data_IF_413039482213
#
_entry.id   IF_413039482213
#
_cell.length_a   1.000
_cell.length_b   1.000
_cell.length_c   1.000
_cell.angle_alpha   90.00
_cell.angle_beta   90.00
_cell.angle_gamma   90.00
#
_symmetry.space_group_name_H-M   'P 1'
#
loop_
_entity.id
_entity.type
_entity.pdbx_description
1 polymer ?
#
# COMPACT_ATOMS: atom_id res chain seq x y z
N UNK A 1 -21.47 17.03 24.41
CA UNK A 1 -21.63 15.60 23.99
C UNK A 1 -20.61 15.06 22.49
N UNK A 2 -20.73 15.55 21.80
CA UNK A 2 -20.09 15.36 20.48
C UNK A 2 -18.59 14.80 20.71
N UNK A 3 -18.24 15.89 21.70
CA UNK A 3 -16.47 16.26 21.19
C UNK A 3 -15.90 14.54 22.08
N UNK A 4 -16.85 13.85 23.51
CA UNK A 4 -16.59 12.78 24.35
C UNK A 4 -16.47 11.51 23.25
N UNK A 5 -17.39 11.56 22.45
CA UNK A 5 -17.87 10.12 21.17
C UNK A 5 -16.05 10.12 20.49
N UNK A 6 -15.93 11.43 20.20
CA UNK A 6 -14.78 11.26 18.86
C UNK A 6 -13.52 10.80 19.82
N UNK A 7 -13.57 10.89 21.27
CA UNK A 7 -12.19 11.14 21.72
C UNK A 7 -11.81 9.39 22.29
N UNK A 8 -13.01 8.66 22.39
CA UNK A 8 -13.70 7.39 23.43
C UNK A 8 -13.20 6.54 21.36
N UNK A 9 -13.76 6.64 20.40
CA UNK A 9 -13.65 6.49 18.80
C UNK A 9 -12.20 6.21 18.52
N UNK A 10 -11.40 7.08 18.81
CA UNK A 10 -10.04 7.44 17.96
C UNK A 10 -8.83 6.18 19.30
N UNK A 11 -9.35 6.51 20.66
CA UNK A 11 -8.67 5.20 21.88
C UNK A 11 -9.01 3.74 21.02
N UNK A 12 -10.57 3.35 21.11
CA UNK A 12 -10.68 1.95 20.24
C UNK A 12 -10.08 1.84 19.18
N UNK A 13 -9.97 2.69 17.90
CA UNK A 13 -9.38 2.20 16.73
C UNK A 13 -7.72 2.23 17.20
N UNK A 14 -6.92 2.65 18.16
CA UNK A 14 -5.45 2.29 18.13
C UNK A 14 -5.57 0.90 18.99
N UNK A 15 -6.40 0.44 19.56
CA UNK A 15 -5.98 -0.71 20.32
C UNK A 15 -6.77 -1.73 19.56
N UNK A 16 -7.58 -1.58 18.59
CA UNK A 16 -8.04 -2.45 17.91
C UNK A 16 -6.69 -3.41 16.49
N UNK A 17 -5.79 -2.20 16.69
CA UNK A 17 -4.59 -2.08 15.35
C UNK A 17 -4.00 -3.40 16.17
N UNK A 18 -3.26 -3.23 17.30
CA UNK A 18 -2.43 -4.37 17.63
C UNK A 18 -3.01 -5.99 17.94
N UNK A 19 -4.29 -5.73 18.01
CA UNK A 19 -5.09 -6.96 18.50
C UNK A 19 -5.23 -7.77 16.88
N UNK A 20 -5.75 -7.03 16.35
CA UNK A 20 -5.57 -7.69 14.92
C UNK A 20 -4.12 -8.16 14.26
N UNK A 21 -3.26 -7.71 14.39
CA UNK A 21 -1.93 -8.04 14.42
C UNK A 21 -1.64 -9.35 14.68
N UNK A 22 -1.94 -9.67 16.29
CA UNK A 22 -1.66 -10.64 17.21
C UNK A 22 -3.28 -11.97 17.04
N UNK A 23 -3.87 -11.33 16.40
CA UNK A 23 -4.76 -12.34 15.98
C UNK A 23 -4.88 -13.51 14.47
N UNK A 24 -3.77 -12.96 13.90
CA UNK A 24 -3.10 -13.41 12.10
C UNK A 24 -1.36 -14.71 12.95
N UNK A 25 -1.35 -14.50 14.25
CA UNK A 25 -0.27 -15.15 14.27
C UNK A 25 -1.20 -16.91 14.49
N UNK A 26 -2.18 -17.31 14.26
CA UNK A 26 -2.19 -18.63 14.27
C UNK A 26 -2.26 -19.45 12.65
N UNK A 27 -1.35 -20.06 13.12
CA UNK A 27 -0.90 -21.29 11.96
C UNK A 27 -1.16 -21.14 10.71
N UNK A 28 -0.52 -20.65 9.65
CA UNK A 28 -0.35 -21.13 8.55
C UNK A 28 1.15 -22.23 8.18
N UNK A 29 0.58 -23.34 8.62
CA UNK A 29 1.19 -24.39 8.09
C UNK A 29 1.32 -24.21 6.65
N UNK A 30 2.07 -23.74 5.97
CA UNK A 30 2.37 -24.46 4.15
C UNK A 30 2.45 -23.90 2.70
N UNK A 31 1.07 -22.74 3.61
CA UNK A 31 1.82 -21.38 2.43
C UNK A 31 2.08 -19.86 2.89
N UNK A 32 3.12 -19.28 2.54
CA UNK A 32 3.69 -18.06 3.08
C UNK A 32 2.60 -17.27 3.27
N UNK A 33 2.33 -16.30 4.22
CA UNK A 33 1.56 -15.44 4.57
C UNK A 33 2.46 -14.31 4.76
N UNK A 34 2.57 -13.29 4.69
CA UNK A 34 3.81 -12.03 4.21
C UNK A 34 2.52 -10.98 5.00
N UNK A 35 3.49 -9.46 6.11
CA UNK A 35 3.01 -8.98 6.18
C UNK A 35 4.24 -7.75 5.24
N UNK A 36 3.49 -7.11 4.52
CA UNK A 36 4.05 -6.16 3.57
C UNK A 36 4.11 -4.30 4.18
N UNK A 37 5.22 -3.99 3.92
CA UNK A 37 5.55 -2.73 4.18
C UNK A 37 5.76 -1.55 3.18
N UNK A 38 5.46 -0.64 2.35
CA UNK A 38 6.13 -0.07 1.43
C UNK A 38 6.34 1.13 1.21
N UNK A 39 7.22 1.68 1.07
CA UNK A 39 6.91 3.13 0.74
C UNK A 39 7.35 3.33 -0.78
N UNK A 40 7.17 4.66 -1.60
CA UNK A 40 7.22 4.72 -3.16
C UNK A 40 6.89 6.40 -3.06
N UNK A 41 7.19 7.13 -4.17
CA UNK A 41 6.81 8.54 -5.24
C UNK A 41 6.08 7.76 -6.18
N UNK A 42 4.78 8.54 -6.73
CA UNK A 42 4.54 8.44 -8.21
C UNK A 42 4.47 9.74 -8.57
N UNK A 43 4.51 9.52 -10.02
CA UNK A 43 4.09 10.96 -10.76
C UNK A 43 2.49 11.13 -11.16
N UNK A 44 2.13 12.34 -10.58
CA UNK A 44 2.52 13.18 -10.28
C UNK A 44 3.37 13.94 -8.90
N UNK A 45 4.35 14.20 -8.30
CA UNK A 45 4.33 14.85 -6.77
C UNK A 45 3.57 13.91 -6.05
N UNK A 46 3.96 12.55 -6.03
CA UNK A 46 2.98 12.14 -4.74
C UNK A 46 3.73 10.77 -4.05
N UNK A 47 3.61 11.08 -2.65
CA UNK A 47 4.62 10.06 -2.19
C UNK A 47 3.59 8.90 -1.67
N UNK A 48 3.93 7.92 -1.22
CA UNK A 48 2.68 6.75 -0.94
C UNK A 48 3.53 5.94 0.10
N UNK A 49 2.19 5.06 1.00
CA UNK A 49 2.94 4.30 1.99
C UNK A 49 1.80 3.78 2.06
N UNK A 50 2.52 2.05 1.57
CA UNK A 50 1.50 1.08 1.83
C UNK A 50 1.30 -0.26 2.84
N UNK A 51 0.89 -0.62 3.39
CA UNK A 51 0.39 -1.59 4.38
C UNK A 51 -0.40 -2.67 3.84
N UNK A 52 -0.11 -3.80 3.45
CA UNK A 52 -0.40 -5.27 3.25
C UNK A 52 -0.32 -6.49 3.35
N UNK A 53 -1.39 -7.27 3.44
CA UNK A 53 -1.18 -8.64 3.80
C UNK A 53 -1.08 -9.41 2.21
N UNK A 54 -0.09 -10.41 2.13
CA UNK A 54 0.10 -11.52 1.07
C UNK A 54 -0.07 -12.31 1.72
N UNK A 55 -0.94 -13.10 0.83
CA UNK A 55 -1.22 -14.82 1.00
C UNK A 55 -0.65 -15.22 -0.21
N UNK A 56 0.88 -16.15 -0.22
CA UNK A 56 1.27 -17.18 -1.05
C UNK A 56 0.64 -18.11 -1.86
N UNK A 57 0.33 -18.30 -2.54
CA UNK A 57 -0.29 -19.94 -3.17
C UNK A 57 0.64 -20.61 -3.86
N UNK A 58 0.31 -21.89 -4.45
CA UNK A 58 1.13 -22.50 -5.32
C UNK A 58 1.96 -21.93 -6.30
N UNK A 59 3.07 -21.79 -6.49
CA UNK A 59 3.72 -21.50 -7.75
C UNK A 59 4.19 -19.83 -7.52
N UNK A 60 4.47 -19.29 -5.84
CA UNK A 60 4.38 -18.21 -5.61
C UNK A 60 3.73 -16.89 -6.60
N UNK A 61 2.35 -17.51 -7.05
CA UNK A 61 1.42 -16.83 -7.40
C UNK A 61 0.66 -16.50 -5.98
N UNK A 62 0.20 -15.12 -5.38
CA UNK A 62 -0.27 -14.62 -4.17
C UNK A 62 -1.21 -13.78 -4.39
N UNK A 63 -2.11 -13.48 -3.60
CA UNK A 63 -3.29 -12.37 -3.13
C UNK A 63 -3.04 -11.46 -2.29
N UNK A 64 -3.24 -10.16 -2.57
CA UNK A 64 -2.64 -9.23 -1.75
C UNK A 64 -3.48 -8.38 -1.42
N UNK A 65 -4.21 -8.25 -0.02
CA UNK A 65 -5.25 -7.03 0.48
C UNK A 65 -4.24 -5.90 1.13
N UNK A 66 -4.53 -4.86 0.54
CA UNK A 66 -3.74 -4.31 0.83
C UNK A 66 -4.10 -2.51 1.50
N UNK A 67 -3.77 -1.98 2.27
CA UNK A 67 -4.46 -0.04 2.44
C UNK A 67 -3.33 0.78 2.25
N UNK A 68 -3.35 1.72 1.16
CA UNK A 68 -2.42 2.74 0.73
C UNK A 68 -3.01 4.07 1.66
N UNK A 69 -1.93 4.91 2.14
CA UNK A 69 -2.14 6.72 2.02
C UNK A 69 -0.85 7.15 1.62
N UNK A 70 -1.75 8.21 0.36
CA UNK A 70 -0.92 8.96 -0.77
C UNK A 70 -0.91 10.16 -0.41
N UNK A 71 -0.24 10.96 -0.22
CA UNK A 71 0.51 12.38 -0.12
C UNK A 71 0.88 12.91 -1.54
N UNK A 72 -0.13 14.03 -1.96
CA UNK A 72 0.46 14.19 -3.42
C UNK A 72 0.89 16.29 -2.83
N UNK A 73 2.21 16.09 -3.17
CA UNK A 73 2.84 17.49 -2.72
C UNK A 73 2.99 18.79 -3.53
N UNK A 74 2.66 19.56 -3.67
CA UNK A 74 2.58 20.54 -5.21
C UNK A 74 3.60 21.47 -3.92
N UNK A 75 4.23 22.34 -5.26
CA UNK A 75 5.15 23.65 -4.34
C UNK A 75 4.26 24.62 -4.11
N UNK A 76 4.66 25.50 -3.70
CA UNK A 76 4.04 27.00 -2.38
C UNK A 76 3.76 28.00 -4.06
N UNK A 77 3.13 28.57 -4.01
CA UNK A 77 2.90 29.79 -4.95
C UNK A 77 3.84 30.91 -4.98
N UNK A 78 4.03 30.90 -3.78
CA UNK A 78 4.55 32.35 -3.47
C UNK A 78 5.97 31.88 -2.92
N UNK A 79 6.65 30.85 -2.62
CA UNK A 79 8.02 30.45 -2.14
C UNK A 79 8.52 29.56 -3.03
N UNK A 80 7.93 29.26 -4.40
CA UNK A 80 8.64 28.86 -5.55
C UNK A 80 9.29 27.01 -5.40
N UNK A 81 9.03 27.07 -4.15
CA UNK A 81 9.25 25.58 -3.67
C UNK A 81 8.25 24.81 -2.47
N UNK A 82 8.39 23.43 -2.09
CA UNK A 82 7.38 22.77 -1.37
C UNK A 82 8.01 23.63 -0.01
N UNK A 83 7.21 24.13 0.57
CA UNK A 83 6.89 24.12 2.09
C UNK A 83 6.79 23.36 2.95
N UNK A 84 6.44 23.62 4.11
CA UNK A 84 6.22 22.79 5.15
C UNK A 84 4.45 22.75 5.49
N UNK A 85 4.20 23.84 4.97
CA UNK A 85 2.81 23.96 5.23
C UNK A 85 2.01 23.55 3.80
N UNK A 86 2.62 23.52 2.61
CA UNK A 86 2.12 23.22 1.45
C UNK A 86 2.01 22.02 1.17
N UNK A 87 3.24 20.77 1.46
CA UNK A 87 3.67 19.45 1.73
C UNK A 87 2.10 18.53 2.99
N UNK A 88 1.54 19.64 4.27
CA UNK A 88 0.92 18.81 4.82
C UNK A 88 -0.55 19.81 4.53
N UNK A 89 -0.79 20.03 3.90
CA UNK A 89 -2.20 20.73 3.07
C UNK A 89 -2.63 20.20 1.96
N UNK A 90 -1.81 18.97 1.57
CA UNK A 90 -2.02 18.98 0.02
C UNK A 90 -3.11 17.69 0.22
N UNK A 91 -3.23 17.43 -1.22
CA UNK A 91 -4.23 16.55 -1.07
C UNK A 91 -4.06 14.97 -1.26
N UNK A 92 -4.35 14.60 -0.01
CA UNK A 92 -4.29 13.12 0.97
C UNK A 92 -4.90 12.70 0.28
N UNK A 93 -5.18 11.07 0.04
CA UNK A 93 -5.74 10.08 -0.40
C UNK A 93 -5.62 8.92 0.57
N UNK A 94 -6.72 8.31 1.11
CA UNK A 94 -6.40 6.87 1.43
C UNK A 94 -7.52 5.51 0.60
N UNK A 95 -6.86 4.40 0.58
CA UNK A 95 -7.46 2.96 0.06
C UNK A 95 -7.71 1.47 0.54
N UNK A 96 -8.48 1.39 0.46
CA UNK A 96 -8.26 -0.15 0.79
C UNK A 96 -8.52 -0.90 -0.80
N UNK A 97 -7.43 -2.20 -0.67
CA UNK A 97 -7.99 -2.98 -1.95
C UNK A 97 -7.47 -4.16 -2.01
N UNK A 98 -7.61 -5.13 -2.76
CA UNK A 98 -7.01 -6.50 -2.81
C UNK A 98 -6.17 -6.25 -4.73
N UNK A 99 -5.53 -7.03 -5.08
CA UNK A 99 -4.60 -7.70 -5.66
C UNK A 99 -4.50 -8.75 -5.70
N UNK A 100 -4.77 -9.38 -7.39
CA UNK A 100 -3.61 -11.11 -7.67
C UNK A 100 -2.73 -10.82 -8.37
N UNK A 101 -1.62 -11.41 -8.01
CA UNK A 101 -0.39 -11.49 -8.29
C UNK A 101 0.27 -12.66 -8.72
N UNK A 102 -0.02 -12.93 -9.78
CA UNK A 102 0.91 -14.06 -10.84
C UNK A 102 2.20 -14.07 -11.30
N UNK A 103 2.92 -15.12 -10.35
CA UNK A 103 4.27 -14.84 -10.92
C UNK A 103 4.84 -15.29 -12.19
N UNK A 104 5.74 -14.17 -12.70
CA UNK A 104 5.97 -14.59 -14.47
C UNK A 104 7.22 -14.79 -14.35
N UNK A 105 8.35 -14.61 -13.30
CA UNK A 105 9.81 -15.27 -13.34
C UNK A 105 9.96 -15.80 -12.04
N UNK A 106 10.80 -16.65 -12.30
CA UNK A 106 11.53 -17.92 -10.90
C UNK A 106 12.84 -17.31 -11.27
N UNK A 107 13.36 -17.23 -10.24
CA UNK A 107 15.38 -17.96 -9.42
C UNK A 107 15.09 -18.47 -8.50
N UNK A 108 16.52 -18.59 -7.54
CA UNK A 108 16.93 -19.36 -6.74
C UNK A 108 16.51 -18.63 -5.75
N UNK A 109 16.49 -17.10 -5.57
CA UNK A 109 16.48 -16.39 -4.80
C UNK A 109 15.74 -15.37 -4.61
N UNK A 110 14.73 -14.83 -5.96
CA UNK A 110 14.13 -14.12 -6.32
C UNK A 110 13.40 -14.29 -7.37
N UNK A 111 12.02 -13.76 -6.96
CA UNK A 111 10.39 -14.04 -8.50
C UNK A 111 10.14 -12.43 -8.83
N UNK A 112 10.05 -12.46 -9.61
CA UNK A 112 9.16 -11.95 -10.18
C UNK A 112 7.43 -11.73 -10.52
N UNK A 113 6.53 -11.26 -10.62
CA UNK A 113 5.65 -10.98 -10.27
C UNK A 113 4.37 -9.77 -10.98
N UNK A 114 3.48 -10.03 -12.04
CA UNK A 114 2.68 -9.49 -12.00
C UNK A 114 1.41 -8.78 -11.15
N UNK A 115 1.41 -7.95 -11.00
CA UNK A 115 0.58 -7.15 -10.24
C UNK A 115 -1.29 -6.50 -10.79
N UNK A 116 -2.10 -7.67 -10.41
CA UNK A 116 -3.20 -6.51 -11.09
C UNK A 116 -4.37 -6.32 -9.87
N UNK A 117 -5.09 -5.32 -9.80
CA UNK A 117 -5.79 -5.26 -8.68
C UNK A 117 -6.58 -3.81 -8.94
N UNK A 118 -7.79 -3.68 -7.74
CA UNK A 118 -8.37 -2.66 -7.68
C UNK A 118 -8.64 -2.33 -6.26
N UNK A 119 -8.63 -1.08 -6.47
CA UNK A 119 -8.75 -0.24 -4.53
C UNK A 119 -10.28 0.59 -4.61
N UNK A 120 -10.84 0.74 -3.69
CA UNK A 120 -11.74 1.54 -3.18
C UNK A 120 -11.18 3.13 -1.78
N UNK A 121 -11.49 4.01 -1.80
CA UNK A 121 -11.14 4.88 -0.91
C UNK A 121 -11.75 6.60 -0.99
N UNK A 122 -10.77 6.96 -0.39
CA UNK A 122 -11.55 9.08 -0.73
C UNK A 122 -10.63 9.72 -0.13
N UNK A 123 -10.30 10.76 -1.04
CA UNK A 123 -9.82 11.74 -0.64
C UNK A 123 -9.63 13.16 0.30
N UNK A 124 -10.77 12.83 1.20
CA UNK A 124 -11.63 13.53 2.50
C UNK A 124 -12.76 13.92 1.63
N UNK A 125 -13.39 14.04 0.54
CA UNK A 125 -14.53 15.03 -0.06
C UNK A 125 -15.02 14.28 -0.81
N UNK A 126 -14.46 13.01 -1.63
CA UNK A 126 -15.42 12.28 -2.60
C UNK A 126 -14.45 10.56 -2.30
N UNK A 127 -15.77 9.94 -2.77
CA UNK A 127 -15.04 8.47 -2.65
C UNK A 127 -14.42 8.61 -4.11
N UNK A 128 -13.16 7.53 -4.08
CA UNK A 128 -12.43 7.26 -5.19
C UNK A 128 -12.43 5.63 -5.72
N UNK A 129 -12.15 5.53 -6.85
CA UNK A 129 -11.51 3.77 -6.75
C UNK A 129 -10.73 4.11 -7.96
N UNK A 130 -9.45 2.72 -8.05
CA UNK A 130 -8.77 2.47 -8.73
C UNK A 130 -8.45 1.30 -9.22
N UNK A 131 -8.23 1.35 -10.61
CA UNK A 131 -7.72 -0.19 -10.60
C UNK A 131 -5.91 0.06 -10.99
N UNK A 132 -5.10 -1.02 -10.40
CA UNK A 132 -3.90 -1.37 -10.14
C UNK A 132 -3.34 -2.10 -11.39
N UNK A 133 -2.22 -2.01 -11.77
CA UNK A 133 -1.57 -2.56 -13.21
C UNK A 133 -0.10 -2.44 -12.50
N UNK A 134 0.81 -4.03 -12.19
CA UNK A 134 2.33 -3.21 -12.21
C UNK A 134 3.11 -4.52 -12.61
N UNK A 135 4.28 -4.65 -11.77
CA UNK A 135 5.02 -5.58 -12.02
C UNK A 135 6.23 -5.34 -10.40
N UNK A 136 6.05 -6.41 -9.39
CA UNK A 136 6.85 -6.53 -8.52
C UNK A 136 7.80 -7.65 -8.54
N UNK A 137 9.08 -7.50 -8.27
CA UNK A 137 10.09 -8.21 -8.08
C UNK A 137 10.51 -8.26 -6.42
N UNK A 138 10.57 -9.21 -6.09
CA UNK A 138 10.78 -10.00 -4.99
C UNK A 138 12.35 -10.38 -4.75
N UNK A 139 13.13 -10.31 -3.73
CA UNK A 139 14.21 -10.78 -3.24
C UNK A 139 14.21 -11.72 -1.74
N UNK A 140 14.14 -13.04 -1.88
CA UNK A 140 14.20 -13.49 -0.55
C UNK A 140 15.59 -13.55 0.07
N UNK A 141 15.20 -12.95 1.17
CA UNK A 141 16.61 -12.76 2.11
C UNK A 141 16.35 -14.34 3.46
N UNK A 142 17.25 -14.38 4.83
CA UNK A 142 17.35 -14.82 5.90
C UNK A 142 16.32 -15.07 5.95
N UNK A 143 15.67 -16.14 6.90
CA UNK A 143 14.62 -16.83 7.62
C UNK A 143 12.78 -15.80 7.07
N UNK A 144 12.82 -16.02 6.06
CA UNK A 144 11.47 -15.97 5.45
C UNK A 144 11.35 -14.31 5.11
N UNK A 145 11.78 -13.33 5.16
CA UNK A 145 12.05 -12.32 4.83
C UNK A 145 12.42 -12.03 3.36
N UNK A 146 11.70 -10.85 3.02
CA UNK A 146 11.95 -10.62 1.72
C UNK A 146 11.92 -9.14 1.23
N UNK A 147 13.01 -8.55 0.25
CA UNK A 147 12.73 -7.03 -0.05
C UNK A 147 12.04 -7.19 -1.31
N UNK A 148 11.26 -6.30 -1.41
CA UNK A 148 10.94 -5.80 -3.11
C UNK A 148 10.95 -4.98 -3.91
N UNK A 149 11.04 -4.38 -4.79
CA UNK A 149 10.47 -3.45 -5.29
C UNK A 149 9.23 -3.57 -6.19
N UNK A 150 8.67 -2.12 -6.53
CA UNK A 150 7.61 -2.39 -7.76
C UNK A 150 7.11 -1.37 -8.52
N UNK A 151 7.06 -1.44 -9.56
CA UNK A 151 6.81 -0.26 -10.91
C UNK A 151 5.22 -0.34 -10.66
N UNK A 152 4.30 0.56 -10.76
CA UNK A 152 2.96 0.38 -11.27
C UNK A 152 1.85 1.19 -11.78
N UNK A 153 1.47 1.03 -12.42
CA UNK A 153 0.29 1.94 -13.44
C UNK A 153 -0.84 2.43 -12.21
N UNK A 154 -1.42 3.39 -11.72
CA UNK A 154 -2.65 3.34 -10.97
C UNK A 154 -3.27 4.35 -11.88
N UNK A 155 -4.71 3.41 -12.42
CA UNK A 155 -5.82 4.27 -13.17
C UNK A 155 -7.22 4.67 -12.18
N UNK A 156 -7.15 6.08 -11.88
CA UNK A 156 -8.00 6.46 -11.12
C UNK A 156 -9.32 7.08 -11.24
N UNK A 157 -10.12 6.78 -10.79
CA UNK A 157 -11.73 7.04 -11.11
C UNK A 157 -12.21 8.22 -10.23
N UNK A 158 -12.66 9.06 -10.15
CA UNK A 158 -13.17 10.62 -9.93
C UNK A 158 -11.68 10.98 -9.01
N UNK A 159 -10.27 10.98 -9.43
CA UNK A 159 -9.54 11.28 -8.62
C UNK A 159 -9.41 12.78 -9.18
N UNK A 160 -8.14 13.60 -8.72
CA UNK A 160 -7.32 14.55 -9.26
C UNK A 160 -6.95 13.97 -10.14
N UNK A 161 -5.84 13.29 -10.42
CA UNK A 161 -5.28 12.82 -11.45
C UNK A 161 -5.68 11.36 -11.87
N UNK A 162 -6.08 11.20 -13.09
CA UNK A 162 -6.57 9.92 -13.96
C UNK A 162 -5.34 8.69 -13.83
N UNK A 163 -3.99 9.03 -14.06
CA UNK A 163 -3.04 8.37 -14.58
C UNK A 163 -1.83 8.81 -13.37
N UNK A 164 -1.58 7.69 -12.67
CA UNK A 164 0.01 7.50 -11.53
C UNK A 164 0.74 6.58 -11.72
N UNK A 165 1.61 7.30 -12.32
CA UNK A 165 3.04 5.95 -12.18
C UNK A 165 3.73 5.92 -11.43
N UNK A 166 4.15 4.76 -10.36
CA UNK A 166 4.73 5.31 -9.21
C UNK A 166 5.67 3.59 -9.02
N UNK A 167 6.96 3.44 -8.55
CA UNK A 167 8.06 3.22 -8.02
C UNK A 167 7.94 2.77 -6.57
N UNK A 168 7.56 1.75 -5.57
CA UNK A 168 7.83 1.00 -4.59
C UNK A 168 8.93 0.50 -4.23
N UNK A 169 9.14 0.66 -3.08
CA UNK A 169 10.46 -0.30 -2.04
C UNK A 169 9.73 -0.75 -0.28
N UNK A 170 10.02 -2.03 -0.41
CA UNK A 170 9.34 -2.57 0.55
C UNK A 170 9.91 -3.73 0.81
N UNK A 171 9.35 -4.36 2.05
CA UNK A 171 10.21 -5.13 3.23
C UNK A 171 8.31 -6.16 3.12
N UNK A 172 8.76 -7.39 2.86
CA UNK A 172 7.74 -8.91 3.57
C UNK A 172 8.12 -9.34 4.59
N UNK A 173 7.57 -9.41 5.43
CA UNK A 173 7.46 -10.00 6.93
C UNK A 173 6.99 -11.21 6.79
N UNK A 174 7.84 -12.56 7.12
CA UNK A 174 6.88 -13.68 7.14
C UNK A 174 5.78 -13.52 8.50
N UNK A 175 4.66 -14.30 8.50
CA UNK A 175 3.64 -14.57 9.43
C UNK A 175 3.64 -15.85 9.91
#
# INVERSE_FOLDING_TARGET
MKKYYVKILKKSLWMMIPALLFSLSSKAQNQGSHLMVAVGGAYPRTLETTLSYERETLYHNSWEYFATCTIQYDEDPEAGHITRTSFWHNYNTWGVGAAYKPCVTRGRNHHGSLRVGASAGSDLNKAIGAVHVGYEHTYNLYDGWSFFFSVKEDITIRGKERFKTGVNLGLKIPL
#
